data_IF_480769476780
#
_entry.id   IF_480769476780
#
_cell.length_a   1.000
_cell.length_b   1.000
_cell.length_c   1.000
_cell.angle_alpha   90.00
_cell.angle_beta   90.00
_cell.angle_gamma   90.00
#
_symmetry.space_group_name_H-M   'P 1'
#
loop_
_entity.id
_entity.type
_entity.pdbx_description
1 polymer ?
#
# COMPACT_ATOMS: atom_id res chain seq x y z
N UNK A 1 -2.75 -13.23 3.01
CA UNK A 1 -2.08 -13.44 3.86
C UNK A 1 -1.31 -11.87 4.31
N UNK A 2 -0.68 -11.89 5.37
CA UNK A 2 -0.23 -10.53 6.46
C UNK A 2 1.05 -10.91 6.63
N UNK A 3 1.75 -9.73 6.21
CA UNK A 3 2.77 -9.47 6.89
C UNK A 3 3.02 -7.43 7.11
N UNK A 4 3.98 -7.68 8.46
CA UNK A 4 4.58 -6.59 8.76
C UNK A 4 6.28 -6.83 8.96
N UNK A 5 6.59 -5.07 8.83
CA UNK A 5 7.75 -4.89 9.20
C UNK A 5 7.84 -3.67 10.13
N UNK A 6 7.97 -3.59 11.39
CA UNK A 6 8.45 -2.68 12.58
C UNK A 6 9.80 -1.89 12.02
N UNK A 7 10.22 -0.34 11.92
CA UNK A 7 11.22 0.08 12.35
C UNK A 7 10.88 0.94 13.55
N UNK A 8 11.81 0.50 14.41
CA UNK A 8 11.76 1.13 15.74
C UNK A 8 13.59 1.52 15.63
N UNK A 9 14.15 2.49 15.67
CA UNK A 9 15.46 2.73 16.08
C UNK A 9 15.80 4.53 16.91
N UNK A 10 16.31 4.21 17.72
CA UNK A 10 16.34 5.98 18.37
C UNK A 10 15.53 5.85 19.21
N UNK A 11 15.40 7.49 19.41
CA UNK A 11 14.27 7.90 20.40
C UNK A 11 12.99 8.46 19.47
N UNK A 12 13.37 8.50 17.96
CA UNK A 12 12.43 9.30 17.09
C UNK A 12 12.28 8.40 15.91
N UNK A 13 12.68 7.32 15.25
CA UNK A 13 11.94 6.42 14.35
C UNK A 13 10.85 5.24 14.95
N UNK A 14 9.73 5.78 15.28
CA UNK A 14 8.35 4.70 15.27
C UNK A 14 7.22 4.42 14.63
N UNK A 15 7.62 4.02 13.18
CA UNK A 15 7.22 3.64 11.81
C UNK A 15 6.91 2.38 11.50
N UNK A 16 6.54 2.04 10.53
CA UNK A 16 6.21 0.67 9.89
C UNK A 16 5.41 0.71 8.45
N UNK A 17 5.34 -0.80 7.99
CA UNK A 17 4.76 -1.17 7.24
C UNK A 17 3.86 -2.59 7.31
N UNK A 18 2.51 -2.64 7.02
CA UNK A 18 1.80 -3.98 6.50
C UNK A 18 1.28 -3.82 5.70
N UNK A 19 1.63 -5.28 5.15
CA UNK A 19 1.30 -5.56 3.83
C UNK A 19 0.13 -6.77 4.09
N UNK A 20 -0.95 -6.36 3.17
CA UNK A 20 -2.05 -7.95 2.55
C UNK A 20 -2.18 -7.88 1.36
N UNK A 21 -2.09 -9.56 1.41
CA UNK A 21 -2.17 -10.07 0.25
C UNK A 21 -3.31 -10.97 0.31
N UNK A 22 -4.56 -10.15 -0.54
CA UNK A 22 -5.63 -10.67 -0.62
C UNK A 22 -6.03 -12.20 -0.96
N UNK A 23 -5.21 -12.23 -2.34
CA UNK A 23 -5.23 -13.03 -3.09
C UNK A 23 -4.15 -14.39 -2.60
N UNK A 24 -2.79 -13.55 -1.82
CA UNK A 24 -2.01 -14.60 -1.76
C UNK A 24 -1.03 -14.25 -2.55
N UNK A 25 0.66 -14.82 -2.85
CA UNK A 25 1.13 -14.51 -3.87
C UNK A 25 0.86 -15.05 -5.22
N UNK A 26 0.04 -14.34 -5.75
CA UNK A 26 -0.66 -14.01 -6.98
C UNK A 26 -1.15 -13.12 -7.86
N UNK A 27 -1.52 -12.86 -9.39
CA UNK A 27 -1.82 -11.35 -9.56
C UNK A 27 -3.26 -11.75 -9.43
N UNK A 28 -4.15 -12.92 -9.18
CA UNK A 28 -5.47 -13.21 -9.56
C UNK A 28 -6.38 -11.89 -8.50
N UNK A 29 -7.05 -11.40 -9.38
CA UNK A 29 -7.94 -10.18 -9.15
C UNK A 29 -9.38 -10.53 -7.56
N UNK A 30 -9.44 -10.00 -6.64
CA UNK A 30 -10.49 -10.21 -6.10
C UNK A 30 -11.86 -9.13 -6.20
N UNK A 31 -12.85 -9.43 -5.97
CA UNK A 31 -14.05 -8.47 -5.37
C UNK A 31 -13.83 -7.39 -4.85
N UNK A 32 -13.87 -5.89 -4.80
CA UNK A 32 -13.55 -4.69 -3.60
C UNK A 32 -14.45 -3.56 -4.03
N UNK A 33 -14.35 -3.04 -2.63
CA UNK A 33 -14.97 -1.71 -2.95
C UNK A 33 -14.42 -0.99 -1.77
N UNK A 34 -14.57 0.80 -1.74
CA UNK A 34 -13.65 1.23 -1.13
C UNK A 34 -14.60 2.89 -0.66
N UNK A 35 -14.77 3.36 0.49
CA UNK A 35 -15.54 4.03 1.26
C UNK A 35 -14.93 5.04 1.37
N UNK A 36 -14.61 6.42 1.36
CA UNK A 36 -14.37 7.89 2.13
C UNK A 36 -15.35 7.97 2.87
N UNK A 37 -15.27 8.20 4.68
CA UNK A 37 -16.25 8.07 5.93
C UNK A 37 -15.51 9.69 5.64
N UNK A 38 -14.32 9.93 5.47
CA UNK A 38 -13.73 11.36 5.93
C UNK A 38 -12.55 11.55 5.09
N UNK A 39 -12.27 12.21 4.16
CA UNK A 39 -11.32 12.19 3.23
C UNK A 39 -10.11 12.66 3.37
N UNK A 40 -9.71 13.13 4.80
CA UNK A 40 -8.58 13.90 5.07
C UNK A 40 -7.73 13.08 5.36
N UNK A 41 -6.94 12.24 4.04
CA UNK A 41 -5.88 11.24 4.00
C UNK A 41 -5.72 10.49 2.79
N UNK A 42 -4.69 10.19 2.69
CA UNK A 42 -4.20 9.19 1.36
C UNK A 42 -4.68 7.51 1.04
N UNK A 43 -5.26 7.53 0.15
CA UNK A 43 -5.78 5.49 0.26
C UNK A 43 -5.43 5.55 -1.69
N UNK A 44 -4.11 5.26 -2.52
CA UNK A 44 -4.15 5.00 -3.67
C UNK A 44 -4.49 4.07 -4.12
N UNK A 45 -4.94 3.72 -6.01
CA UNK A 45 -5.58 2.63 -6.39
C UNK A 45 -6.79 2.45 -6.37
N UNK A 46 -7.73 3.63 -5.15
CA UNK A 46 -9.32 3.92 -5.05
C UNK A 46 -9.92 3.85 -6.65
N UNK A 47 -9.04 4.78 -7.57
CA UNK A 47 -9.65 5.35 -8.72
C UNK A 47 -10.00 4.02 -9.58
N UNK A 48 -9.24 3.08 -9.60
CA UNK A 48 -9.35 1.75 -10.30
C UNK A 48 -10.29 0.65 -9.11
N UNK A 49 -9.99 0.45 -8.15
CA UNK A 49 -11.28 -0.17 -7.41
C UNK A 49 -12.70 0.46 -8.23
N UNK A 50 -12.77 1.56 -7.86
CA UNK A 50 -14.57 2.38 -8.56
C UNK A 50 -14.65 2.23 -9.85
N UNK A 51 -14.09 2.04 -10.81
CA UNK A 51 -14.01 1.58 -12.11
C UNK A 51 -14.24 0.15 -12.20
N UNK A 52 -12.83 -0.82 -11.99
CA UNK A 52 -13.28 -2.45 -12.52
C UNK A 52 -14.26 -2.95 -11.22
N UNK A 53 -14.55 -2.45 -10.55
CA UNK A 53 -14.70 -3.28 -9.46
C UNK A 53 -13.41 -4.35 -8.44
N UNK A 54 -12.59 -4.55 -8.84
CA UNK A 54 -11.73 -5.32 -8.75
C UNK A 54 -10.45 -4.70 -7.97
N UNK A 55 -9.90 -5.77 -7.11
CA UNK A 55 -8.68 -5.45 -6.38
C UNK A 55 -7.69 -6.39 -7.03
N UNK A 56 -6.41 -5.80 -7.60
CA UNK A 56 -5.41 -6.95 -8.71
C UNK A 56 -3.64 -6.55 -7.38
N UNK A 57 -3.69 -7.17 -6.85
CA UNK A 57 -2.34 -7.31 -5.56
C UNK A 57 -2.60 -6.90 -4.74
N UNK A 58 -1.22 -6.18 -3.92
CA UNK A 58 -1.40 -5.97 -2.70
C UNK A 58 -1.48 -4.87 -1.78
N UNK A 59 -1.67 -4.84 -1.08
CA UNK A 59 -2.40 -3.54 -0.64
C UNK A 59 -1.84 -3.23 0.79
N UNK A 60 -1.13 -2.23 1.02
CA UNK A 60 -0.13 -1.81 2.21
C UNK A 60 -0.82 -0.75 3.19
N UNK A 61 -0.64 -0.77 4.34
CA UNK A 61 -0.54 0.40 5.61
C UNK A 61 0.48 0.95 5.98
N UNK A 62 0.88 2.02 6.16
CA UNK A 62 2.07 3.15 6.23
C UNK A 62 1.38 4.42 7.04
N UNK A 63 2.58 4.78 7.41
CA UNK A 63 2.93 6.38 7.70
C UNK A 63 2.28 7.39 6.26
N UNK A 64 2.11 8.55 6.89
CA UNK A 64 1.45 9.57 5.74
C UNK A 64 2.43 9.72 4.78
N UNK A 65 3.69 10.14 4.94
CA UNK A 65 4.57 10.90 4.22
C UNK A 65 5.06 9.69 3.64
N UNK A 66 4.98 8.44 3.84
CA UNK A 66 5.84 7.39 3.24
C UNK A 66 4.78 6.97 1.84
N UNK A 67 3.37 6.91 2.07
CA UNK A 67 2.64 6.55 0.81
C UNK A 67 3.27 5.96 -0.54
N UNK A 68 3.90 7.59 -1.01
CA UNK A 68 4.34 7.21 -2.16
C UNK A 68 5.84 6.50 -2.47
N UNK A 69 6.72 6.29 -0.98
CA UNK A 69 7.77 5.31 -1.59
C UNK A 69 6.94 3.98 -0.98
N UNK A 70 5.91 3.59 -0.60
CA UNK A 70 5.20 1.93 -0.06
C UNK A 70 4.76 1.72 -1.50
N UNK A 71 3.95 2.67 -2.16
CA UNK A 71 3.38 2.15 -3.42
C UNK A 71 4.09 2.14 -4.47
N UNK A 72 5.57 2.98 -4.34
CA UNK A 72 6.23 2.44 -5.81
C UNK A 72 7.13 1.04 -5.50
N UNK A 73 7.41 1.10 -4.26
CA UNK A 73 8.24 -0.53 -3.46
C UNK A 73 7.00 -1.89 -4.31
N UNK A 74 6.26 -1.53 -3.74
CA UNK A 74 5.42 -2.86 -4.05
C UNK A 74 5.21 -2.61 -5.43
N UNK A 75 4.96 -1.72 -6.51
CA UNK A 75 4.69 -2.11 -7.85
C UNK A 75 6.29 -2.63 -8.43
N UNK A 76 7.12 -1.91 -7.68
CA UNK A 76 8.52 -3.11 -7.98
C UNK A 76 8.69 -4.42 -7.72
N UNK A 77 8.21 -4.41 -6.22
CA UNK A 77 8.25 -6.02 -6.19
C UNK A 77 6.89 -6.78 -6.95
N UNK A 78 5.93 -6.25 -7.49
CA UNK A 78 5.13 -7.22 -8.30
C UNK A 78 5.56 -7.61 -10.18
N UNK A 79 6.53 -6.50 -10.31
CA UNK A 79 7.41 -6.51 -11.45
C UNK A 79 8.40 -7.83 -11.45
N UNK A 80 8.80 -7.84 -9.97
CA UNK A 80 10.09 -8.96 -9.94
C UNK A 80 9.52 -10.23 -9.31
N UNK A 81 8.41 -10.07 -9.17
CA UNK A 81 7.65 -11.43 -8.95
C UNK A 81 6.80 -12.14 -10.13
N UNK A 82 6.11 -11.55 -10.62
CA UNK A 82 5.26 -11.96 -11.67
C UNK A 82 5.75 -11.32 -13.38
N UNK A 83 6.54 -10.30 -13.36
CA UNK A 83 6.90 -10.21 -14.78
C UNK A 83 6.47 -8.84 -15.07
N UNK A 84 6.92 -7.90 -15.70
CA UNK A 84 6.19 -6.49 -16.32
C UNK A 84 5.04 -6.64 -17.15
N UNK A 85 5.25 -7.84 -18.08
CA UNK A 85 4.47 -8.64 -19.14
C UNK A 85 2.83 -8.74 -18.47
N UNK A 86 2.93 -9.70 -17.43
CA UNK A 86 2.08 -10.10 -16.73
C UNK A 86 1.31 -8.82 -15.49
N UNK A 87 2.00 -7.68 -15.83
CA UNK A 87 0.88 -6.92 -15.16
C UNK A 87 0.59 -5.64 -16.10
N UNK A 88 -0.84 -5.80 -16.29
CA UNK A 88 -1.74 -5.24 -17.06
C UNK A 88 -1.15 -3.68 -16.99
N UNK A 89 -1.67 -2.76 -17.84
CA UNK A 89 -1.44 -1.55 -17.69
C UNK A 89 -2.38 -0.53 -16.64
N UNK A 90 -3.42 -1.11 -15.76
CA UNK A 90 -4.05 -0.62 -14.93
C UNK A 90 -3.79 -1.32 -13.57
N UNK A 91 -2.69 -1.97 -13.74
CA UNK A 91 -2.65 -2.38 -12.23
C UNK A 91 -1.72 -1.24 -10.79
N UNK A 92 -2.37 -0.72 -10.51
CA UNK A 92 -2.60 -0.16 -9.22
C UNK A 92 -2.64 -0.64 -8.00
N UNK A 93 -0.84 -0.52 -7.22
CA UNK A 93 -1.31 -0.87 -5.77
C UNK A 93 -1.76 0.11 -4.75
N UNK A 94 -2.68 -0.58 -4.12
CA UNK A 94 -3.44 0.49 -3.61
C UNK A 94 -2.90 0.60 -1.79
N UNK A 95 -2.21 1.67 -1.49
CA UNK A 95 -1.51 2.18 0.04
C UNK A 95 -2.45 3.34 0.91
N UNK A 96 -2.60 3.01 1.70
CA UNK A 96 -3.76 3.86 3.04
C UNK A 96 -2.58 3.91 4.02
N UNK A 97 -3.13 4.80 4.46
CA UNK A 97 -2.25 6.06 5.46
C UNK A 97 -2.75 5.70 6.65
N UNK A 98 -2.15 6.45 7.66
CA UNK A 98 -2.40 7.10 9.01
C UNK A 98 -1.11 7.56 9.79
N UNK A 99 -1.11 9.08 9.85
CA UNK A 99 -0.31 9.53 10.91
C UNK A 99 0.38 9.78 12.00
N UNK A 100 1.59 9.29 11.71
CA UNK A 100 2.55 8.78 13.28
C UNK A 100 3.35 9.97 13.71
N UNK A 101 2.99 10.70 13.27
CA UNK A 101 3.98 12.11 13.72
C UNK A 101 3.94 12.71 15.37
N UNK A 102 3.58 11.88 16.15
CA UNK A 102 3.63 12.60 18.02
C UNK A 102 4.88 11.75 18.01
N UNK A 103 4.80 10.44 18.03
CA UNK A 103 5.78 9.46 18.24
C UNK A 103 6.93 8.73 17.27
N UNK A 104 7.01 9.39 15.88
CA UNK A 104 7.50 9.17 14.66
C UNK A 104 8.11 10.50 14.26
N UNK A 105 9.55 10.48 13.85
CA UNK A 105 9.96 11.60 12.76
C UNK A 105 9.29 11.21 11.59
N UNK A 106 8.21 12.09 11.30
CA UNK A 106 7.20 11.14 9.99
C UNK A 106 8.38 12.25 8.76
N UNK A 107 8.56 13.33 8.93
CA UNK A 107 9.67 13.98 7.75
C UNK A 107 10.57 13.41 7.50
N UNK A 108 11.79 12.67 8.17
CA UNK A 108 12.75 11.58 8.16
C UNK A 108 14.14 12.76 8.28
N UNK A 109 13.86 13.76 9.13
CA UNK A 109 14.84 14.53 9.69
C UNK A 109 16.07 14.22 10.60
#
# INVERSE_FOLDING_TARGET
>A
MVGQQMLIEGAEVRTGVTVILPAGKTLSAVPAGWFALNGNGELTGTAWIEESGLLEGPIALTNTCSVGLARDTLRRWMVANFGSEGLGPGLLPVVGETWDGWLNDIEGQ
#
